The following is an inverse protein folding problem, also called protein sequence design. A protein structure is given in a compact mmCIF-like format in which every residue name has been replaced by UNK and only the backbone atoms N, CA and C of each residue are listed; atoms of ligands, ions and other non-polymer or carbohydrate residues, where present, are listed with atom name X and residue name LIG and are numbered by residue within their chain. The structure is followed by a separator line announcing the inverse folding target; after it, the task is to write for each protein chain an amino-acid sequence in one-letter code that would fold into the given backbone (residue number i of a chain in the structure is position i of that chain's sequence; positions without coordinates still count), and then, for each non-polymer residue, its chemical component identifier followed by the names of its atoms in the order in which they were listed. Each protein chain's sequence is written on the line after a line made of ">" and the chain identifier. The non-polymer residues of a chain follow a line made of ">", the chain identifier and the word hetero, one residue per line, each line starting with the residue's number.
data_IF_407095851650
#
_entry.id   IF_407095851650
#
_cell.length_a   1.000
_cell.length_b   1.000
_cell.length_c   1.000
_cell.angle_alpha   90.00
_cell.angle_beta   90.00
_cell.angle_gamma   90.00
#
_symmetry.space_group_name_H-M   'P 1'
#
loop_
_entity.id
_entity.type
_entity.pdbx_description
1 polymer ?
#
# COMPACT_ATOMS: atom_id res chain seq x y z
N UNK A 1 -1.73 14.77 6.68
CA UNK A 1 -1.19 13.53 6.79
C UNK A 1 -2.33 12.34 7.24
N UNK A 2 -2.41 11.04 6.87
CA UNK A 2 -3.02 10.27 7.25
C UNK A 2 -3.10 10.14 8.62
N UNK A 3 -3.96 9.81 9.56
CA UNK A 3 -3.73 9.09 11.01
C UNK A 3 -3.27 8.13 11.27
N UNK A 4 -3.34 7.15 10.74
CA UNK A 4 -2.48 6.03 10.68
C UNK A 4 -0.84 6.18 10.47
N UNK A 5 -0.52 7.16 9.29
CA UNK A 5 0.74 7.41 9.25
C UNK A 5 1.46 7.99 10.53
N UNK A 6 0.80 8.56 11.45
CA UNK A 6 0.88 9.43 12.51
C UNK A 6 0.96 8.41 14.09
N UNK A 7 0.62 7.37 13.80
CA UNK A 7 0.54 6.60 15.16
C UNK A 7 1.75 5.56 15.20
N UNK A 8 2.38 5.26 14.20
CA UNK A 8 4.11 4.66 14.29
C UNK A 8 5.30 4.91 13.36
N UNK A 9 5.60 6.25 14.18
CA UNK A 9 6.88 6.54 13.49
C UNK A 9 8.28 5.42 12.41
N UNK A 10 8.13 4.60 13.43
CA UNK A 10 9.33 3.32 13.14
C UNK A 10 8.30 2.49 11.14
N UNK A 11 6.81 1.88 11.46
CA UNK A 11 6.30 1.57 10.83
C UNK A 11 6.48 2.85 9.40
N UNK A 12 5.38 3.76 9.87
CA UNK A 12 5.51 4.77 8.38
C UNK A 12 6.88 5.27 7.82
N UNK A 13 8.36 5.11 8.60
CA UNK A 13 9.86 5.52 8.48
C UNK A 13 9.67 3.93 7.19
N UNK A 14 9.71 2.89 7.68
CA UNK A 14 10.00 1.86 6.72
C UNK A 14 9.48 1.47 5.34
N UNK A 15 8.16 2.31 5.29
CA UNK A 15 6.75 1.91 4.57
C UNK A 15 6.12 1.00 4.67
N UNK A 16 6.00 -0.10 5.88
CA UNK A 16 4.93 -0.82 6.24
C UNK A 16 3.72 -0.57 6.33
N UNK A 17 3.04 0.88 6.57
CA UNK A 17 2.19 1.81 6.98
C UNK A 17 1.19 1.53 5.46
N UNK A 18 2.47 2.20 4.85
CA UNK A 18 1.52 2.71 3.45
C UNK A 18 1.67 1.32 2.51
N UNK A 19 2.08 -0.19 2.81
CA UNK A 19 2.25 -0.75 2.45
C UNK A 19 0.71 -1.62 2.89
N UNK A 20 0.53 -1.69 4.11
CA UNK A 20 -1.35 -2.05 4.89
C UNK A 20 -2.16 -1.25 4.34
N UNK A 21 -2.03 0.32 4.17
CA UNK A 21 -2.67 1.02 3.57
C UNK A 21 -3.14 0.80 2.02
N UNK A 22 -2.44 0.62 0.78
CA UNK A 22 -2.06 0.11 -0.49
C UNK A 22 -3.01 -1.53 -0.70
N UNK A 23 -2.65 -2.26 0.34
CA UNK A 23 -3.17 -3.02 0.28
C UNK A 23 -4.76 -3.37 0.85
N UNK A 24 -5.39 -2.41 1.56
CA UNK A 24 -6.37 -2.41 2.22
C UNK A 24 -7.31 -1.96 1.06
N UNK A 25 -6.59 -0.55 0.04
CA UNK A 25 -7.39 -0.55 -0.54
C UNK A 25 -7.45 -1.21 -1.91
N UNK A 26 -6.51 -1.90 -2.41
CA UNK A 26 -6.59 -2.70 -3.73
C UNK A 26 -7.77 -3.48 -3.57
N UNK A 27 -7.23 -4.41 -2.21
CA UNK A 27 -8.52 -5.19 -1.94
C UNK A 27 -10.03 -4.86 -2.29
N UNK A 28 -10.49 -3.66 -1.51
CA UNK A 28 -11.62 -2.53 -1.61
C UNK A 28 -12.09 -1.93 -2.88
N UNK A 29 -11.18 -1.72 -3.55
CA UNK A 29 -11.54 -1.23 -4.76
C UNK A 29 -11.84 -2.91 -5.95
N UNK A 30 -10.87 -3.67 -6.11
CA UNK A 30 -11.63 -5.00 -6.48
C UNK A 30 -12.36 -4.97 -7.32
N UNK A 31 -13.85 -5.17 -6.52
CA UNK A 31 -15.16 -5.33 -7.26
C UNK A 31 -15.73 -4.03 -8.05
N UNK A 32 -14.72 -2.76 -7.98
CA UNK A 32 -15.28 -2.01 -8.46
C UNK A 32 -14.28 -1.47 -10.06
N UNK A 33 -13.42 -2.07 -10.31
CA UNK A 33 -11.56 -1.63 -11.17
C UNK A 33 -11.11 -3.35 -11.77
N UNK A 34 -11.10 -3.02 -12.77
CA UNK A 34 -10.32 -4.66 -13.77
C UNK A 34 -8.79 -4.02 -12.85
N UNK A 35 -8.14 -3.19 -13.20
CA UNK A 35 -7.21 -3.04 -13.13
C UNK A 35 -6.93 -1.51 -11.93
N UNK A 36 -5.49 -1.67 -11.73
CA UNK A 36 -4.82 -0.70 -11.01
C UNK A 36 -3.34 0.02 -11.01
N UNK A 37 -3.58 0.92 -11.38
CA UNK A 37 -1.83 1.67 -11.72
C UNK A 37 -1.21 2.42 -10.22
N UNK A 38 -0.12 1.69 -10.12
CA UNK A 38 1.07 1.96 -9.17
C UNK A 38 1.91 2.82 -9.07
N UNK A 39 1.91 3.74 -8.60
CA UNK A 39 3.10 5.04 -8.54
C UNK A 39 4.32 4.74 -7.46
N UNK A 40 5.16 4.73 -7.63
CA UNK A 40 6.32 4.27 -6.40
C UNK A 40 7.22 4.79 -6.04
N UNK A 41 7.06 5.90 -7.15
CA UNK A 41 7.81 6.95 -6.50
C UNK A 41 9.52 6.84 -5.67
N UNK A 42 10.33 5.90 -6.27
CA UNK A 42 11.24 5.46 -5.60
C UNK A 42 11.11 4.46 -4.42
N UNK A 43 10.03 4.00 -4.16
CA UNK A 43 9.92 2.42 -3.40
C UNK A 43 9.64 1.71 -4.14
N UNK A 44 9.63 1.30 -5.11
CA UNK A 44 9.75 -0.08 -6.23
C UNK A 44 10.26 -1.31 -5.32
N UNK A 45 10.62 -1.49 -4.47
CA UNK A 45 11.37 -2.34 -3.82
C UNK A 45 10.04 -3.13 -2.84
N UNK A 46 8.72 -1.99 -2.60
CA UNK A 46 7.79 -2.61 -1.44
C UNK A 46 6.92 -2.77 -2.87
N UNK A 47 6.74 -2.37 -4.07
CA UNK A 47 5.32 -2.79 -4.74
C UNK A 47 5.44 -4.38 -5.21
N UNK A 48 6.39 -5.30 -4.99
CA UNK A 48 6.22 -6.86 -5.10
C UNK A 48 5.04 -7.41 -3.95
N UNK A 49 5.62 -7.01 -2.58
CA UNK A 49 5.53 -7.02 -1.43
C UNK A 49 3.24 -6.49 -1.48
N UNK A 50 3.30 -5.19 -1.60
CA UNK A 50 1.80 -5.18 -1.77
C UNK A 50 1.06 -6.11 -2.99
N UNK A 51 1.49 -6.48 -4.10
CA UNK A 51 1.04 -7.34 -4.88
C UNK A 51 0.55 -8.56 -4.13
N UNK A 52 1.84 -9.29 -3.63
CA UNK A 52 1.38 -10.46 -2.87
C UNK A 52 0.35 -10.37 -2.02
N UNK A 53 0.59 -9.04 -0.45
CA UNK A 53 -0.52 -9.22 0.25
C UNK A 53 -2.10 -8.67 -0.43
N UNK A 54 -2.28 -8.76 -1.53
CA UNK A 54 -3.24 -8.24 -2.15
C UNK A 54 -3.84 -9.62 -3.28
N UNK A 55 -3.50 -10.10 -3.26
CA UNK A 55 -3.25 -11.49 -4.13
C UNK A 55 -3.62 -10.90 -5.67
N UNK A 56 -2.52 -10.89 -6.25
CA UNK A 56 -2.38 -10.32 -7.39
C UNK A 56 -0.91 -10.19 -7.89
#
# INVERSE_FOLDING_TARGET
>A
LIEELKKDKEKTRSGETGIEIAVRLVKGLKPYCHGIHIMPLGWDSKVPEILSQAGL
#
